data_IF_141689365863
#
_entry.id   IF_141689365863
#
_cell.length_a   1.000
_cell.length_b   1.000
_cell.length_c   1.000
_cell.angle_alpha   90.00
_cell.angle_beta   90.00
_cell.angle_gamma   90.00
#
_symmetry.space_group_name_H-M   'P 1'
#
loop_
_entity.id
_entity.type
_entity.pdbx_description
1 polymer ?
2 water ?
#
# COMPACT_ATOMS: atom_id res chain seq x y z
N UNK A 2 -19.69 3.19 -19.41
CA UNK A 2 -20.91 3.36 -18.56
C UNK A 2 -20.54 3.83 -17.16
N UNK A 3 -19.97 2.94 -16.36
CA UNK A 3 -19.56 3.25 -14.98
C UNK A 3 -18.07 3.03 -14.87
N UNK A 4 -17.36 4.03 -14.35
CA UNK A 4 -15.90 3.97 -14.25
C UNK A 4 -15.46 3.90 -12.80
N UNK A 5 -14.48 3.03 -12.55
CA UNK A 5 -13.84 2.93 -11.25
C UNK A 5 -12.63 3.84 -11.31
N UNK A 6 -12.73 4.97 -10.60
CA UNK A 6 -11.72 5.99 -10.61
C UNK A 6 -10.84 5.80 -9.38
N UNK A 7 -9.58 5.42 -9.60
CA UNK A 7 -8.67 5.08 -8.53
C UNK A 7 -7.73 6.26 -8.29
N UNK A 8 -7.90 6.92 -7.13
CA UNK A 8 -7.21 8.17 -6.82
C UNK A 8 -7.35 8.47 -5.35
N UNK A 9 -6.36 9.16 -4.82
CA UNK A 9 -6.39 9.67 -3.45
C UNK A 9 -5.81 11.08 -3.44
N UNK A 10 -4.48 11.18 -3.47
CA UNK A 10 -3.82 12.49 -3.44
C UNK A 10 -4.08 13.37 -4.68
N UNK A 11 -4.41 12.73 -5.79
CA UNK A 11 -4.65 13.43 -7.06
C UNK A 11 -6.13 13.77 -7.30
N UNK A 12 -6.94 13.63 -6.25
CA UNK A 12 -8.38 13.90 -6.34
C UNK A 12 -8.68 15.36 -6.70
N UNK A 13 -7.79 16.27 -6.30
CA UNK A 13 -7.94 17.71 -6.58
C UNK A 13 -7.23 18.18 -7.87
N UNK A 14 -6.69 17.24 -8.63
CA UNK A 14 -5.86 17.57 -9.79
C UNK A 14 -6.66 17.92 -11.05
N UNK A 15 -6.27 19.00 -11.74
CA UNK A 15 -6.93 19.42 -13.00
C UNK A 15 -6.90 18.36 -14.09
N UNK A 16 -5.83 17.57 -14.14
CA UNK A 16 -5.68 16.55 -15.19
C UNK A 16 -6.71 15.44 -15.05
N UNK A 17 -6.96 15.02 -13.81
CA UNK A 17 -7.97 14.00 -13.53
C UNK A 17 -9.34 14.54 -13.94
N UNK A 18 -9.66 15.73 -13.46
CA UNK A 18 -10.92 16.39 -13.80
C UNK A 18 -11.11 16.47 -15.30
N UNK A 19 -10.05 16.88 -16.00
CA UNK A 19 -10.06 17.04 -17.47
C UNK A 19 -10.38 15.73 -18.18
N UNK A 20 -9.74 14.64 -17.76
CA UNK A 20 -10.03 13.33 -18.34
C UNK A 20 -11.46 12.89 -18.10
N UNK A 21 -11.96 13.10 -16.89
CA UNK A 21 -13.33 12.74 -16.56
C UNK A 21 -14.31 13.63 -17.34
N UNK A 22 -13.92 14.89 -17.57
CA UNK A 22 -14.70 15.80 -18.42
C UNK A 22 -14.68 15.35 -19.89
N UNK A 23 -13.55 14.79 -20.33
CA UNK A 23 -13.48 14.18 -21.65
C UNK A 23 -14.44 12.98 -21.74
N UNK A 24 -14.43 12.12 -20.71
CA UNK A 24 -15.32 10.96 -20.68
C UNK A 24 -16.80 11.33 -20.60
N UNK A 25 -17.11 12.44 -19.95
CA UNK A 25 -18.47 12.99 -19.94
C UNK A 25 -18.85 13.48 -21.33
N UNK A 26 -17.91 14.12 -22.01
CA UNK A 26 -18.15 14.68 -23.35
C UNK A 26 -18.50 13.59 -24.36
N UNK A 27 -17.85 12.43 -24.25
CA UNK A 27 -18.13 11.32 -25.16
C UNK A 27 -19.31 10.48 -24.68
N UNK A 28 -19.62 10.58 -23.39
CA UNK A 28 -20.75 9.87 -22.80
C UNK A 28 -21.35 10.67 -21.64
N UNK A 29 -22.38 11.50 -21.93
CA UNK A 29 -23.02 12.34 -20.90
C UNK A 29 -23.61 11.53 -19.73
N UNK A 30 -23.84 10.24 -19.96
CA UNK A 30 -24.42 9.36 -18.97
C UNK A 30 -23.37 8.69 -18.04
N UNK A 31 -22.08 8.98 -18.25
CA UNK A 31 -20.99 8.31 -17.52
C UNK A 31 -21.08 8.51 -16.01
N UNK A 32 -20.83 7.44 -15.25
CA UNK A 32 -20.88 7.51 -13.78
C UNK A 32 -19.53 7.15 -13.19
N UNK A 33 -19.12 7.89 -12.16
CA UNK A 33 -17.79 7.73 -11.56
C UNK A 33 -17.84 7.32 -10.10
N UNK A 34 -17.19 6.21 -9.79
CA UNK A 34 -17.07 5.74 -8.41
C UNK A 34 -15.62 5.92 -8.01
N UNK A 35 -15.39 6.72 -6.98
CA UNK A 35 -14.04 6.98 -6.52
C UNK A 35 -13.59 5.92 -5.50
N UNK A 36 -12.57 5.16 -5.87
CA UNK A 36 -11.98 4.15 -5.00
C UNK A 36 -10.68 4.71 -4.45
N UNK A 37 -10.64 4.89 -3.12
CA UNK A 37 -9.53 5.58 -2.47
C UNK A 37 -8.69 4.57 -1.69
N UNK A 38 -7.50 4.22 -2.23
CA UNK A 38 -6.65 3.28 -1.52
C UNK A 38 -6.11 3.98 -0.26
N UNK A 39 -6.65 3.61 0.89
CA UNK A 39 -6.33 4.31 2.14
C UNK A 39 -6.36 3.42 3.38
N UNK A 40 -6.82 2.18 3.26
CA UNK A 40 -6.95 1.29 4.43
C UNK A 40 -5.67 0.47 4.69
N UNK A 41 -4.91 0.82 5.75
CA UNK A 41 -3.78 -0.04 6.08
C UNK A 41 -4.23 -1.34 6.77
N UNK A 42 -3.36 -2.38 6.74
CA UNK A 42 -3.75 -3.62 7.41
C UNK A 42 -3.76 -3.46 8.95
N UNK A 43 -4.34 -4.45 9.66
CA UNK A 43 -4.34 -4.45 11.13
C UNK A 43 -2.93 -4.38 11.70
N UNK A 44 -2.79 -3.68 12.82
CA UNK A 44 -1.50 -3.58 13.51
C UNK A 44 -1.61 -3.90 15.00
N UNK A 45 -0.56 -3.53 15.74
CA UNK A 45 -0.47 -3.81 17.17
C UNK A 45 -1.08 -2.72 18.03
N UNK A 46 -1.10 -1.50 17.51
CA UNK A 46 -1.44 -0.32 18.30
C UNK A 46 -2.87 0.15 18.01
N UNK A 47 -3.14 0.50 16.76
CA UNK A 47 -4.44 0.99 16.33
C UNK A 47 -5.14 -0.02 15.45
N UNK A 50 -11.52 -0.51 13.64
CA UNK A 50 -12.61 0.46 13.53
C UNK A 50 -12.12 1.90 13.42
N UNK A 51 -11.12 2.26 14.23
CA UNK A 51 -10.53 3.60 14.19
C UNK A 51 -9.76 3.80 12.88
N UNK A 52 -9.00 2.79 12.48
CA UNK A 52 -8.23 2.82 11.24
C UNK A 52 -9.17 2.97 10.03
N UNK A 53 -10.26 2.21 10.03
CA UNK A 53 -11.28 2.30 8.99
C UNK A 53 -11.94 3.66 8.98
N UNK A 54 -12.28 4.17 10.17
CA UNK A 54 -12.92 5.47 10.29
C UNK A 54 -12.05 6.57 9.71
N UNK A 55 -10.74 6.52 9.97
CA UNK A 55 -9.78 7.47 9.41
C UNK A 55 -9.70 7.36 7.88
N UNK A 56 -9.71 6.14 7.38
CA UNK A 56 -9.73 5.87 5.95
C UNK A 56 -11.01 6.41 5.30
N UNK A 57 -12.16 6.15 5.91
CA UNK A 57 -13.45 6.71 5.46
C UNK A 57 -13.41 8.25 5.37
N UNK A 58 -12.78 8.89 6.36
CA UNK A 58 -12.58 10.35 6.37
C UNK A 58 -11.75 10.83 5.19
N UNK A 59 -10.69 10.07 4.88
CA UNK A 59 -9.85 10.40 3.72
C UNK A 59 -10.62 10.27 2.41
N UNK A 60 -11.47 9.25 2.32
CA UNK A 60 -12.27 8.99 1.13
C UNK A 60 -13.30 10.10 0.89
N UNK A 61 -13.93 10.55 1.97
CA UNK A 61 -14.91 11.63 1.88
C UNK A 61 -14.26 12.94 1.48
N UNK A 62 -13.08 13.19 2.04
CA UNK A 62 -12.27 14.36 1.70
C UNK A 62 -11.89 14.33 0.24
N UNK A 63 -11.52 13.13 -0.24
CA UNK A 63 -11.19 12.95 -1.65
C UNK A 63 -12.41 13.24 -2.55
N UNK A 64 -13.57 12.71 -2.17
CA UNK A 64 -14.80 12.92 -2.91
C UNK A 64 -15.14 14.40 -3.06
N UNK A 65 -15.04 15.14 -1.95
CA UNK A 65 -15.29 16.58 -1.95
C UNK A 65 -14.31 17.35 -2.84
N UNK A 66 -13.05 16.92 -2.85
CA UNK A 66 -12.03 17.54 -3.69
C UNK A 66 -12.31 17.36 -5.17
N UNK A 67 -12.77 16.16 -5.54
CA UNK A 67 -13.13 15.88 -6.92
C UNK A 67 -14.44 16.57 -7.36
N UNK A 68 -15.41 16.63 -6.45
CA UNK A 68 -16.67 17.34 -6.72
C UNK A 68 -16.49 18.84 -6.93
N UNK A 69 -15.58 19.44 -6.17
CA UNK A 69 -15.28 20.88 -6.27
C UNK A 69 -14.64 21.24 -7.61
N UNK A 70 -14.25 20.22 -8.36
CA UNK A 70 -13.66 20.40 -9.68
C UNK A 70 -14.70 20.31 -10.81
N UNK A 71 -15.97 20.17 -10.42
CA UNK A 71 -17.07 20.09 -11.37
C UNK A 71 -17.38 18.68 -11.85
N UNK A 72 -16.88 17.68 -11.13
CA UNK A 72 -17.09 16.28 -11.50
C UNK A 72 -18.18 15.70 -10.62
N UNK A 73 -19.20 15.09 -11.24
CA UNK A 73 -20.19 14.33 -10.47
C UNK A 73 -19.55 13.03 -9.98
N UNK A 74 -19.70 12.72 -8.70
CA UNK A 74 -19.14 11.51 -8.11
C UNK A 74 -20.26 10.71 -7.45
N UNK A 75 -20.52 9.53 -7.99
CA UNK A 75 -21.61 8.70 -7.51
C UNK A 75 -21.42 8.24 -6.07
N UNK A 76 -20.18 7.90 -5.72
CA UNK A 76 -19.87 7.32 -4.43
C UNK A 76 -18.36 7.31 -4.28
N UNK A 77 -17.89 7.48 -3.06
CA UNK A 77 -16.47 7.24 -2.74
C UNK A 77 -16.35 6.12 -1.75
N UNK A 78 -15.38 5.24 -1.98
CA UNK A 78 -15.13 4.08 -1.12
C UNK A 78 -13.67 4.13 -0.71
N UNK A 79 -13.39 3.80 0.55
CA UNK A 79 -12.00 3.55 0.96
C UNK A 79 -11.70 2.07 0.79
N UNK A 80 -10.57 1.77 0.16
CA UNK A 80 -10.15 0.38 -0.02
C UNK A 80 -8.73 0.17 0.51
N UNK A 81 -8.22 -1.05 0.34
CA UNK A 81 -6.85 -1.42 0.73
C UNK A 81 -5.85 -0.38 0.26
N UNK A 82 -4.86 -0.09 1.11
CA UNK A 82 -3.86 0.92 0.80
C UNK A 82 -3.02 0.58 -0.46
N UNK A 83 -2.99 -0.69 -0.84
CA UNK A 83 -2.46 -1.11 -2.14
C UNK A 83 -3.49 -0.86 -3.22
N UNK A 84 -3.20 0.02 -4.20
CA UNK A 84 -4.22 0.20 -5.25
C UNK A 84 -4.57 -1.09 -5.98
N UNK A 85 -3.59 -1.98 -6.16
CA UNK A 85 -3.85 -3.24 -6.86
C UNK A 85 -4.80 -4.14 -6.04
N UNK A 86 -4.55 -4.23 -4.73
CA UNK A 86 -5.44 -5.01 -3.87
C UNK A 86 -6.84 -4.37 -3.76
N UNK A 87 -6.89 -3.04 -3.72
CA UNK A 87 -8.16 -2.32 -3.65
C UNK A 87 -9.03 -2.60 -4.87
N UNK A 88 -8.40 -2.59 -6.06
CA UNK A 88 -9.14 -2.84 -7.31
C UNK A 88 -9.67 -4.25 -7.33
N UNK A 89 -8.79 -5.22 -7.10
CA UNK A 89 -9.15 -6.64 -7.05
C UNK A 89 -10.35 -6.87 -6.13
N UNK A 90 -10.29 -6.28 -4.94
CA UNK A 90 -11.33 -6.45 -3.94
C UNK A 90 -12.65 -5.74 -4.24
N UNK A 91 -12.56 -4.58 -4.91
CA UNK A 91 -13.78 -3.88 -5.34
C UNK A 91 -14.46 -4.65 -6.47
N UNK A 92 -13.65 -5.19 -7.39
CA UNK A 92 -14.20 -5.96 -8.52
C UNK A 92 -14.85 -7.25 -8.03
N UNK A 93 -14.25 -7.85 -6.99
CA UNK A 93 -14.80 -9.05 -6.37
C UNK A 93 -16.14 -8.75 -5.68
N UNK A 94 -16.22 -7.57 -5.07
CA UNK A 94 -17.39 -7.19 -4.28
C UNK A 94 -18.55 -6.76 -5.18
N UNK A 95 -18.23 -6.30 -6.39
CA UNK A 95 -19.23 -5.79 -7.35
C UNK A 95 -18.92 -6.15 -8.80
N UNK A 96 -18.98 -7.45 -9.14
CA UNK A 96 -18.64 -7.87 -10.50
C UNK A 96 -19.63 -7.32 -11.53
N UNK A 97 -19.13 -6.75 -12.63
CA UNK A 97 -20.01 -6.21 -13.66
C UNK A 97 -20.46 -4.77 -13.45
N UNK A 98 -20.18 -4.22 -12.26
CA UNK A 98 -20.49 -2.81 -12.01
C UNK A 98 -19.70 -1.83 -12.88
N UNK A 99 -18.46 -2.19 -13.21
CA UNK A 99 -17.53 -1.26 -13.86
C UNK A 99 -17.14 -1.68 -15.26
N UNK A 100 -17.17 -0.74 -16.20
CA UNK A 100 -16.75 -0.99 -17.57
C UNK A 100 -15.31 -0.56 -17.85
N UNK A 101 -14.73 0.18 -16.90
CA UNK A 101 -13.38 0.69 -17.05
C UNK A 101 -12.77 1.15 -15.74
N UNK A 102 -11.45 1.18 -15.71
CA UNK A 102 -10.70 1.74 -14.60
C UNK A 102 -10.03 3.02 -15.08
N UNK A 103 -10.17 4.08 -14.30
CA UNK A 103 -9.40 5.31 -14.52
C UNK A 103 -8.41 5.40 -13.37
N UNK A 104 -7.15 5.14 -13.69
CA UNK A 104 -6.08 5.13 -12.70
C UNK A 104 -5.39 6.48 -12.72
N UNK A 105 -5.50 7.20 -11.60
CA UNK A 105 -4.92 8.52 -11.54
C UNK A 105 -3.66 8.46 -10.68
N UNK A 106 -2.53 8.80 -11.29
CA UNK A 106 -1.26 8.80 -10.56
C UNK A 106 -0.61 10.18 -10.47
N UNK A 107 0.24 10.33 -9.47
CA UNK A 107 1.17 11.45 -9.42
C UNK A 107 2.16 11.27 -10.57
N UNK A 108 2.95 12.31 -10.88
CA UNK A 108 3.91 12.21 -11.98
C UNK A 108 5.03 11.23 -11.68
N UNK A 109 5.57 10.58 -12.73
CA UNK A 109 6.77 9.76 -12.62
C UNK A 109 7.83 10.60 -11.94
N UNK A 110 8.56 10.00 -11.00
CA UNK A 110 9.50 10.75 -10.19
C UNK A 110 8.94 11.05 -8.82
N UNK A 111 7.62 10.97 -8.68
CA UNK A 111 6.94 11.28 -7.42
C UNK A 111 5.98 10.16 -7.05
N UNK A 112 5.46 9.46 -8.05
CA UNK A 112 4.43 8.45 -7.83
C UNK A 112 4.92 7.15 -7.22
N UNK A 113 4.33 6.79 -6.09
CA UNK A 113 4.53 5.48 -5.50
C UNK A 113 3.90 4.38 -6.37
N UNK A 114 2.68 4.60 -6.85
CA UNK A 114 2.00 3.60 -7.65
C UNK A 114 2.74 3.29 -8.95
N UNK A 115 3.33 4.31 -9.57
CA UNK A 115 4.14 4.09 -10.79
C UNK A 115 5.40 3.28 -10.47
N UNK A 116 6.02 3.57 -9.34
CA UNK A 116 7.20 2.81 -8.91
C UNK A 116 6.85 1.33 -8.69
N UNK A 117 5.60 1.10 -8.31
CA UNK A 117 5.09 -0.24 -8.03
C UNK A 117 4.49 -0.87 -9.28
N UNK A 118 4.52 -0.14 -10.39
CA UNK A 118 4.09 -0.68 -11.69
C UNK A 118 2.58 -0.91 -11.72
N UNK A 119 1.85 -0.14 -10.94
CA UNK A 119 0.40 -0.30 -10.85
C UNK A 119 -0.27 -0.07 -12.22
N UNK A 120 0.30 0.84 -13.01
CA UNK A 120 -0.25 1.24 -14.31
C UNK A 120 -0.29 0.10 -15.33
N UNK A 121 0.68 -0.80 -15.25
CA UNK A 121 0.66 -1.95 -16.14
C UNK A 121 0.03 -3.16 -15.45
N UNK A 122 0.27 -3.33 -14.15
CA UNK A 122 -0.30 -4.48 -13.46
C UNK A 122 -1.83 -4.42 -13.38
N UNK A 123 -2.39 -3.21 -13.40
CA UNK A 123 -3.85 -3.01 -13.35
C UNK A 123 -4.59 -3.65 -14.54
N UNK A 124 -3.86 -3.92 -15.63
CA UNK A 124 -4.43 -4.56 -16.82
C UNK A 124 -4.82 -6.04 -16.62
N UNK A 125 -4.23 -6.69 -15.61
CA UNK A 125 -4.44 -8.12 -15.42
C UNK A 125 -5.88 -8.51 -15.05
N UNK A 126 -6.66 -7.53 -14.61
CA UNK A 126 -8.03 -7.79 -14.16
C UNK A 126 -9.00 -8.08 -15.30
N UNK A 127 -8.68 -7.54 -16.47
CA UNK A 127 -9.49 -7.78 -17.65
C UNK A 127 -10.35 -6.60 -18.06
N UNK A 128 -10.23 -5.48 -17.35
CA UNK A 128 -10.95 -4.25 -17.72
C UNK A 128 -10.02 -3.27 -18.43
N UNK A 129 -10.57 -2.44 -19.33
CA UNK A 129 -9.80 -1.35 -19.92
C UNK A 129 -9.30 -0.39 -18.84
N UNK A 130 -8.03 0.03 -18.98
CA UNK A 130 -7.42 0.95 -18.03
C UNK A 130 -7.07 2.26 -18.72
N UNK A 131 -7.62 3.36 -18.23
CA UNK A 131 -7.19 4.68 -18.65
C UNK A 131 -6.26 5.23 -17.59
N UNK A 132 -5.01 5.50 -17.96
CA UNK A 132 -4.04 6.07 -17.04
C UNK A 132 -3.90 7.57 -17.21
N UNK A 133 -4.12 8.30 -16.11
CA UNK A 133 -3.98 9.75 -16.07
C UNK A 133 -2.85 10.17 -15.11
N UNK A 134 -1.96 11.01 -15.61
CA UNK A 134 -0.87 11.57 -14.82
C UNK A 134 -1.26 12.95 -14.33
N UNK A 135 -1.10 13.17 -13.03
CA UNK A 135 -1.55 14.39 -12.38
C UNK A 135 -0.45 15.03 -11.55
N UNK B 3 24.62 -8.81 9.10
CA UNK B 3 23.42 -8.05 9.52
C UNK B 3 22.23 -8.29 8.57
N UNK B 4 21.08 -8.63 9.15
CA UNK B 4 19.90 -9.00 8.38
C UNK B 4 18.82 -7.92 8.47
N UNK B 5 18.23 -7.61 7.31
CA UNK B 5 17.06 -6.77 7.24
C UNK B 5 15.82 -7.65 7.37
N UNK B 6 15.15 -7.53 8.53
CA UNK B 6 13.99 -8.35 8.81
C UNK B 6 12.74 -7.54 8.54
N UNK B 7 12.01 -7.96 7.51
CA UNK B 7 10.81 -7.26 7.08
C UNK B 7 9.58 -7.99 7.61
N UNK B 8 8.92 -7.32 8.54
CA UNK B 8 7.79 -7.90 9.28
C UNK B 8 7.03 -6.80 10.00
N UNK B 9 5.74 -7.06 10.19
CA UNK B 9 4.91 -6.19 10.98
C UNK B 9 4.00 -7.08 11.85
N UNK B 10 2.93 -7.58 11.26
CA UNK B 10 1.96 -8.42 11.98
C UNK B 10 2.60 -9.72 12.49
N UNK B 11 3.56 -10.25 11.75
CA UNK B 11 4.20 -11.52 12.07
C UNK B 11 5.40 -11.39 13.01
N UNK B 12 5.63 -10.19 13.56
CA UNK B 12 6.75 -9.96 14.48
C UNK B 12 6.68 -10.81 15.76
N UNK B 13 5.47 -11.24 16.14
CA UNK B 13 5.25 -12.03 17.35
C UNK B 13 5.20 -13.54 17.07
N UNK B 14 5.23 -13.88 15.78
CA UNK B 14 5.04 -15.25 15.33
C UNK B 14 6.22 -16.17 15.68
N UNK B 15 5.91 -17.42 16.10
CA UNK B 15 6.95 -18.35 16.53
C UNK B 15 7.82 -18.80 15.35
N UNK B 16 7.22 -18.85 14.17
CA UNK B 16 7.93 -19.27 12.95
C UNK B 16 9.10 -18.34 12.64
N UNK B 17 8.88 -17.03 12.72
CA UNK B 17 9.95 -16.05 12.49
C UNK B 17 11.04 -16.14 13.55
N UNK B 18 10.63 -16.23 14.82
CA UNK B 18 11.57 -16.47 15.89
C UNK B 18 12.39 -17.72 15.61
N UNK B 19 11.70 -18.84 15.34
CA UNK B 19 12.36 -20.09 15.01
C UNK B 19 13.41 -19.91 13.91
N UNK B 20 13.04 -19.18 12.86
CA UNK B 20 13.97 -18.93 11.75
C UNK B 20 15.17 -18.07 12.17
N UNK B 21 14.93 -17.03 12.97
CA UNK B 21 16.03 -16.17 13.38
C UNK B 21 16.97 -16.91 14.37
N UNK B 22 16.41 -17.82 15.16
CA UNK B 22 17.18 -18.70 16.06
C UNK B 22 18.09 -19.67 15.30
N UNK B 23 17.59 -20.15 14.16
CA UNK B 23 18.39 -20.99 13.27
C UNK B 23 19.59 -20.21 12.73
N UNK B 24 19.37 -18.93 12.43
CA UNK B 24 20.45 -18.07 11.91
C UNK B 24 21.45 -17.71 13.01
N UNK B 31 25.37 -12.75 14.31
CA UNK B 31 24.40 -12.07 13.44
C UNK B 31 23.64 -10.95 14.17
N UNK B 32 23.32 -9.88 13.43
CA UNK B 32 22.54 -8.75 13.96
C UNK B 32 21.27 -8.61 13.13
N UNK B 33 20.19 -8.12 13.76
CA UNK B 33 18.92 -7.96 13.07
C UNK B 33 18.38 -6.53 13.18
N UNK B 34 17.94 -5.99 12.04
CA UNK B 34 17.26 -4.70 12.01
C UNK B 34 15.84 -4.99 11.49
N UNK B 35 14.85 -4.49 12.22
CA UNK B 35 13.46 -4.74 11.87
C UNK B 35 12.88 -3.58 11.07
N UNK B 36 12.47 -3.87 9.84
CA UNK B 36 11.89 -2.86 8.97
C UNK B 36 10.41 -3.15 8.89
N UNK B 37 9.62 -2.19 9.37
CA UNK B 37 8.19 -2.37 9.51
C UNK B 37 7.44 -1.53 8.49
N UNK B 38 6.96 -2.17 7.41
CA UNK B 38 6.22 -1.39 6.43
C UNK B 38 4.89 -0.95 7.03
N UNK B 39 4.80 0.33 7.35
CA UNK B 39 3.65 0.86 8.07
C UNK B 39 3.31 2.32 7.79
N UNK B 40 4.17 3.02 7.06
CA UNK B 40 3.94 4.45 6.80
C UNK B 40 3.09 4.63 5.54
N UNK B 41 1.83 5.10 5.72
CA UNK B 41 1.02 5.37 4.54
C UNK B 41 1.40 6.72 3.91
N UNK B 42 1.09 6.90 2.62
CA UNK B 42 1.37 8.18 1.97
C UNK B 42 0.50 9.29 2.54
N UNK B 43 0.93 10.56 2.35
CA UNK B 43 0.20 11.72 2.85
C UNK B 43 -1.24 11.76 2.36
N UNK B 44 -2.15 12.26 3.20
CA UNK B 44 -3.56 12.35 2.83
C UNK B 44 -4.13 13.74 3.05
N UNK B 45 -5.46 13.82 3.01
CA UNK B 45 -6.19 15.09 3.07
C UNK B 45 -6.51 15.53 4.49
N UNK B 46 -6.63 14.57 5.41
CA UNK B 46 -7.10 14.84 6.77
C UNK B 46 -5.96 14.72 7.78
N UNK B 47 -5.09 13.73 7.60
CA UNK B 47 -4.03 13.45 8.56
C UNK B 47 -2.60 13.60 8.02
N UNK B 49 1.05 14.21 7.67
CA UNK B 49 2.29 13.49 7.39
C UNK B 49 3.06 13.22 8.68
N UNK B 50 3.21 14.25 9.52
CA UNK B 50 3.83 14.10 10.83
C UNK B 50 3.00 13.16 11.71
N UNK B 51 1.68 13.27 11.62
CA UNK B 51 0.77 12.44 12.41
C UNK B 51 0.84 10.95 12.03
N UNK B 52 0.74 10.65 10.73
CA UNK B 52 0.71 9.25 10.30
C UNK B 52 2.08 8.58 10.49
N UNK B 53 3.15 9.36 10.34
CA UNK B 53 4.51 8.87 10.58
C UNK B 53 4.68 8.48 12.05
N UNK B 54 4.23 9.36 12.94
CA UNK B 54 4.25 9.14 14.37
C UNK B 54 3.57 7.83 14.74
N UNK B 55 2.35 7.65 14.23
CA UNK B 55 1.60 6.42 14.44
C UNK B 55 2.35 5.21 13.89
N UNK B 56 3.01 5.38 12.73
CA UNK B 56 3.80 4.29 12.13
C UNK B 56 5.01 3.91 12.97
N UNK B 57 5.71 4.92 13.51
CA UNK B 57 6.86 4.66 14.39
C UNK B 57 6.43 3.98 15.70
N UNK B 58 5.25 4.33 16.22
CA UNK B 58 4.70 3.62 17.38
C UNK B 58 4.42 2.17 17.03
N UNK B 59 3.89 1.94 15.83
CA UNK B 59 3.67 0.60 15.31
C UNK B 59 4.96 -0.20 15.22
N UNK B 60 6.03 0.44 14.72
CA UNK B 60 7.34 -0.18 14.60
C UNK B 60 7.90 -0.59 15.98
N UNK B 61 7.79 0.32 16.95
CA UNK B 61 8.21 0.05 18.34
C UNK B 61 7.48 -1.15 18.93
N UNK B 62 6.17 -1.26 18.67
CA UNK B 62 5.36 -2.35 19.17
C UNK B 62 5.77 -3.70 18.55
N UNK B 63 6.07 -3.68 17.26
CA UNK B 63 6.54 -4.87 16.58
C UNK B 63 7.91 -5.31 17.11
N UNK B 64 8.77 -4.34 17.38
CA UNK B 64 10.09 -4.62 17.96
C UNK B 64 9.98 -5.29 19.34
N UNK B 65 9.08 -4.78 20.19
CA UNK B 65 8.86 -5.43 21.50
C UNK B 65 8.41 -6.87 21.37
N UNK B 66 7.50 -7.13 20.42
CA UNK B 66 6.98 -8.47 20.16
C UNK B 66 8.06 -9.46 19.76
N UNK B 67 8.95 -9.01 18.89
CA UNK B 67 10.08 -9.83 18.43
C UNK B 67 11.10 -10.09 19.54
N UNK B 68 11.45 -9.03 20.29
CA UNK B 68 12.38 -9.15 21.42
C UNK B 68 11.82 -10.07 22.51
N UNK B 69 10.50 -10.05 22.70
CA UNK B 69 9.80 -10.90 23.67
C UNK B 69 9.88 -12.41 23.32
N UNK B 70 10.17 -12.70 22.06
CA UNK B 70 10.38 -14.08 21.62
C UNK B 70 11.81 -14.57 21.87
N UNK B 71 12.70 -13.66 22.24
CA UNK B 71 14.09 -13.99 22.53
C UNK B 71 15.08 -13.49 21.50
N UNK B 72 14.63 -12.59 20.62
CA UNK B 72 15.49 -12.05 19.56
C UNK B 72 16.00 -10.63 19.84
N UNK B 73 17.33 -10.44 19.88
CA UNK B 73 17.83 -9.09 20.07
C UNK B 73 17.71 -8.27 18.78
N UNK B 74 17.08 -7.10 18.88
CA UNK B 74 16.82 -6.22 17.72
C UNK B 74 17.64 -4.95 17.85
N UNK B 75 18.55 -4.77 16.90
CA UNK B 75 19.45 -3.63 16.89
C UNK B 75 18.70 -2.31 16.81
N UNK B 76 17.75 -2.22 15.88
CA UNK B 76 16.95 -1.03 15.66
C UNK B 76 15.69 -1.48 14.94
N UNK B 77 14.58 -0.77 15.15
CA UNK B 77 13.37 -0.97 14.34
C UNK B 77 13.04 0.34 13.63
N UNK B 78 12.63 0.24 12.37
CA UNK B 78 12.38 1.42 11.58
C UNK B 78 11.01 1.26 10.93
N UNK B 79 10.22 2.32 10.95
CA UNK B 79 8.99 2.34 10.16
C UNK B 79 9.34 2.76 8.75
N UNK B 80 8.89 1.98 7.78
CA UNK B 80 9.10 2.32 6.38
C UNK B 80 7.78 2.41 5.63
N UNK B 81 7.86 2.78 4.37
CA UNK B 81 6.68 2.85 3.47
C UNK B 81 5.81 1.60 3.62
N UNK B 82 4.49 1.78 3.55
CA UNK B 82 3.55 0.68 3.79
C UNK B 82 3.63 -0.42 2.70
N UNK B 83 4.25 -0.08 1.57
CA UNK B 83 4.60 -1.07 0.53
C UNK B 83 5.94 -1.66 0.91
N UNK B 84 5.96 -2.97 1.27
CA UNK B 84 7.21 -3.66 1.64
C UNK B 84 8.29 -3.43 0.60
N UNK B 85 7.94 -3.49 -0.69
CA UNK B 85 8.96 -3.29 -1.74
C UNK B 85 9.56 -1.88 -1.73
N UNK B 86 8.72 -0.86 -1.61
CA UNK B 86 9.22 0.51 -1.52
C UNK B 86 10.02 0.71 -0.23
N UNK B 87 9.56 0.11 0.86
CA UNK B 87 10.23 0.23 2.15
C UNK B 87 11.66 -0.30 2.06
N UNK B 88 11.79 -1.49 1.48
CA UNK B 88 13.09 -2.15 1.34
C UNK B 88 14.00 -1.27 0.46
N UNK B 89 13.52 -0.91 -0.73
CA UNK B 89 14.29 -0.03 -1.63
C UNK B 89 14.82 1.22 -0.89
N UNK B 90 13.95 1.86 -0.12
CA UNK B 90 14.29 3.11 0.55
C UNK B 90 15.25 2.91 1.72
N UNK B 91 15.15 1.76 2.37
CA UNK B 91 16.06 1.42 3.47
C UNK B 91 17.47 1.12 2.94
N UNK B 92 17.54 0.39 1.82
CA UNK B 92 18.82 0.09 1.17
C UNK B 92 19.54 1.34 0.65
N UNK B 93 18.75 2.30 0.17
CA UNK B 93 19.24 3.60 -0.27
C UNK B 93 19.78 4.41 0.92
N UNK B 94 19.05 4.42 2.02
CA UNK B 94 19.43 5.13 3.24
C UNK B 94 20.73 4.59 3.83
N UNK B 95 20.84 3.26 3.92
CA UNK B 95 22.00 2.62 4.54
C UNK B 95 22.64 1.57 3.64
N UNK B 96 23.30 2.01 2.55
CA UNK B 96 23.88 1.04 1.61
C UNK B 96 25.05 0.25 2.20
N UNK B 97 25.02 -1.07 1.99
CA UNK B 97 26.06 -1.97 2.47
C UNK B 97 25.85 -2.49 3.88
N UNK B 98 24.86 -1.94 4.58
CA UNK B 98 24.58 -2.32 5.95
C UNK B 98 23.97 -3.72 6.13
N UNK B 99 23.35 -4.25 5.08
CA UNK B 99 22.68 -5.56 5.17
C UNK B 99 23.27 -6.59 4.22
N UNK B 100 23.50 -7.79 4.73
CA UNK B 100 23.99 -8.90 3.92
C UNK B 100 22.85 -9.79 3.41
N UNK B 101 21.64 -9.52 3.90
CA UNK B 101 20.49 -10.32 3.52
C UNK B 101 19.17 -9.75 4.00
N UNK B 102 18.10 -10.21 3.38
CA UNK B 102 16.74 -9.87 3.77
C UNK B 102 16.02 -11.10 4.33
N UNK B 103 15.37 -10.93 5.49
CA UNK B 103 14.47 -11.95 5.99
C UNK B 103 13.05 -11.43 5.86
N UNK B 104 12.31 -12.00 4.92
CA UNK B 104 10.92 -11.57 4.69
C UNK B 104 9.94 -12.47 5.41
N UNK B 105 9.21 -11.91 6.37
CA UNK B 105 8.23 -12.68 7.11
C UNK B 105 6.83 -12.33 6.64
N UNK B 106 6.12 -13.30 6.05
CA UNK B 106 4.76 -13.05 5.61
C UNK B 106 3.78 -13.90 6.39
N UNK B 107 2.51 -13.49 6.39
CA UNK B 107 1.40 -14.35 6.81
C UNK B 107 1.33 -15.55 5.85
N UNK B 108 0.51 -16.56 6.17
CA UNK B 108 0.51 -17.66 5.20
C UNK B 108 -0.28 -17.31 3.93
N UNK B 109 0.00 -17.99 2.80
CA UNK B 109 -0.87 -17.78 1.62
C UNK B 109 -2.33 -18.03 1.95
N UNK B 110 -3.21 -17.20 1.40
CA UNK B 110 -4.60 -17.21 1.78
C UNK B 110 -4.97 -16.11 2.77
N UNK B 111 -3.95 -15.52 3.40
CA UNK B 111 -4.12 -14.37 4.32
C UNK B 111 -3.14 -13.25 4.00
N UNK B 112 -1.97 -13.60 3.47
CA UNK B 112 -0.94 -12.60 3.19
C UNK B 112 -1.28 -11.64 2.05
N UNK B 113 -1.32 -10.35 2.38
CA UNK B 113 -1.38 -9.29 1.37
C UNK B 113 -0.04 -9.23 0.63
N UNK B 114 1.06 -9.37 1.37
CA UNK B 114 2.37 -9.27 0.73
C UNK B 114 2.61 -10.36 -0.31
N UNK B 115 2.17 -11.60 -0.03
CA UNK B 115 2.24 -12.68 -1.02
C UNK B 115 1.39 -12.37 -2.26
N UNK B 116 0.22 -11.80 -2.04
CA UNK B 116 -0.68 -11.45 -3.14
C UNK B 116 -0.04 -10.40 -4.03
N UNK B 117 0.83 -9.57 -3.43
CA UNK B 117 1.57 -8.51 -4.11
C UNK B 117 2.91 -8.99 -4.66
N UNK B 118 3.13 -10.30 -4.55
CA UNK B 118 4.36 -11.02 -4.97
C UNK B 118 5.64 -10.35 -4.46
N UNK B 119 5.56 -9.88 -3.22
CA UNK B 119 6.71 -9.31 -2.55
C UNK B 119 7.85 -10.32 -2.43
N UNK B 120 7.48 -11.59 -2.20
CA UNK B 120 8.45 -12.68 -2.03
C UNK B 120 9.33 -12.92 -3.25
N UNK B 121 8.77 -12.74 -4.44
CA UNK B 121 9.57 -12.90 -5.65
C UNK B 121 10.21 -11.59 -6.08
N UNK B 122 9.47 -10.49 -5.96
CA UNK B 122 10.00 -9.20 -6.40
C UNK B 122 11.13 -8.68 -5.51
N UNK B 123 11.18 -9.15 -4.26
CA UNK B 123 12.24 -8.73 -3.32
C UNK B 123 13.65 -9.12 -3.80
N UNK B 124 13.74 -10.16 -4.62
CA UNK B 124 15.02 -10.61 -5.18
C UNK B 124 15.71 -9.60 -6.13
N UNK B 125 14.95 -8.64 -6.66
CA UNK B 125 15.48 -7.69 -7.65
C UNK B 125 16.54 -6.73 -7.10
N UNK B 126 16.56 -6.55 -5.79
CA UNK B 126 17.50 -5.63 -5.17
C UNK B 126 18.95 -6.09 -5.21
N UNK B 127 19.14 -7.40 -5.29
CA UNK B 127 20.49 -7.96 -5.35
C UNK B 127 20.93 -8.76 -4.13
N UNK B 128 20.13 -8.72 -3.06
CA UNK B 128 20.49 -9.42 -1.81
C UNK B 128 19.81 -10.78 -1.71
N UNK B 129 20.45 -11.73 -1.01
CA UNK B 129 19.80 -12.99 -0.70
C UNK B 129 18.49 -12.77 0.08
N UNK B 130 17.44 -13.49 -0.29
CA UNK B 130 16.16 -13.35 0.40
C UNK B 130 15.76 -14.67 1.04
N UNK B 131 15.58 -14.65 2.36
CA UNK B 131 15.02 -15.78 3.07
C UNK B 131 13.55 -15.49 3.38
N UNK B 132 12.65 -16.34 2.89
CA UNK B 132 11.20 -16.17 3.13
C UNK B 132 10.62 -17.09 4.22
N UNK B 133 10.09 -16.47 5.28
CA UNK B 133 9.42 -17.20 6.38
C UNK B 133 7.91 -17.00 6.34
N UNK B 134 7.18 -18.10 6.39
CA UNK B 134 5.72 -18.07 6.48
C UNK B 134 5.32 -18.25 7.95
N UNK B 135 4.59 -17.26 8.47
CA UNK B 135 4.24 -17.23 9.88
C UNK B 135 2.73 -17.14 10.09
N UNK B 136 2.25 -17.82 11.12
CA UNK B 136 0.82 -17.79 11.53
C UNK B 136 -0.07 -18.58 10.58
#
# INVERSE_FOLDING_TARGET
MARYLVVAHRTAKSPELAAKLKELLAQDPEARFVLLVPAVPPPGWVYEENEVRRRAEEEAAAAKRALEAQGIPVEEAKAGDISPLLAIEEELLAHPGAYQGIVLSTLPPGLSRWLRLDVHTQAERFGLPVIHVIAQAA
MARYLVVAHRTAKSPELAAKLKELLAQDPEARFVLLVPAVPPPGWVYEENEVRRRAEEEAAAAKRALEAQGIPVEEAKAGDISPLLAIEEELLAHPGAYQGIVLSTLPPGLSRWLRLDVHTQAERFGLPVIHVIAQAA
#
